data_IF_538501546642
#
_entry.id   IF_538501546642
#
_cell.length_a   1.000
_cell.length_b   1.000
_cell.length_c   1.000
_cell.angle_alpha   90.00
_cell.angle_beta   90.00
_cell.angle_gamma   90.00
#
_symmetry.space_group_name_H-M   'P 1'
#
loop_
_entity.id
_entity.type
_entity.pdbx_description
1 polymer ?
#
# COMPACT_ATOMS: atom_id res chain seq x y z
N UNK A 1 7.35 25.31 11.67
CA UNK A 1 6.30 25.21 10.67
C UNK A 1 6.49 25.20 9.42
N UNK A 2 7.01 24.22 8.92
CA UNK A 2 7.24 23.73 7.56
C UNK A 2 6.43 23.52 6.37
N UNK A 3 5.59 24.23 6.04
CA UNK A 3 4.64 23.63 5.22
C UNK A 3 5.03 22.37 4.10
N UNK A 4 4.94 21.15 4.32
CA UNK A 4 4.63 19.68 3.99
C UNK A 4 3.84 19.89 3.06
N UNK A 5 3.90 20.54 1.86
CA UNK A 5 3.25 20.75 0.35
C UNK A 5 3.10 19.45 -0.31
N UNK A 6 3.69 18.56 0.17
CA UNK A 6 3.78 17.13 -0.43
C UNK A 6 2.64 15.96 -0.01
N UNK A 7 2.09 16.36 1.14
CA UNK A 7 0.97 15.42 1.71
C UNK A 7 -0.40 16.20 1.78
N UNK A 8 -0.98 15.30 1.16
CA UNK A 8 -3.08 15.84 0.80
C UNK A 8 -3.48 15.37 2.24
N UNK A 9 -3.45 15.74 3.17
CA UNK A 9 -4.05 14.93 4.41
C UNK A 9 -5.36 15.55 4.64
N UNK A 10 -6.31 15.18 4.95
CA UNK A 10 -8.16 15.96 4.92
C UNK A 10 -8.42 16.41 3.70
N UNK A 11 -7.69 16.46 2.19
CA UNK A 11 -8.70 16.77 1.34
C UNK A 11 -8.86 15.20 0.54
N UNK A 12 -7.65 14.76 0.00
CA UNK A 12 -7.31 13.63 -0.33
C UNK A 12 -7.81 12.75 0.08
N UNK A 13 -6.25 12.43 1.45
CA UNK A 13 -6.22 11.70 2.40
C UNK A 13 -6.58 11.53 3.67
N UNK A 14 -6.94 10.50 4.29
CA UNK A 14 -7.17 10.48 5.74
C UNK A 14 -6.50 9.90 6.44
N UNK A 15 -5.61 10.51 7.52
CA UNK A 15 -4.91 10.33 8.78
C UNK A 15 -5.36 9.05 9.52
N UNK A 16 -5.36 7.78 9.26
CA UNK A 16 -5.52 6.70 9.80
C UNK A 16 -4.31 6.44 10.96
N UNK A 17 -3.04 6.49 10.27
CA UNK A 17 -1.86 5.85 10.86
C UNK A 17 -0.80 6.76 11.50
N UNK A 18 -1.59 7.60 12.57
CA UNK A 18 -0.95 8.89 12.98
C UNK A 18 0.56 8.88 13.36
N UNK A 19 1.42 9.94 13.64
CA UNK A 19 3.04 10.09 13.89
C UNK A 19 2.59 9.08 15.66
N UNK A 20 3.94 8.11 15.48
CA UNK A 20 4.33 7.09 16.75
C UNK A 20 5.55 7.62 17.20
N UNK A 21 6.22 8.08 18.50
CA UNK A 21 7.63 8.15 18.23
C UNK A 21 8.40 7.09 18.48
N UNK A 22 7.45 6.09 19.23
CA UNK A 22 8.21 4.47 19.70
C UNK A 22 8.30 4.07 18.05
N UNK A 23 7.48 3.99 17.65
CA UNK A 23 7.66 3.29 15.86
C UNK A 23 9.07 4.19 15.01
N UNK A 24 8.96 5.57 14.84
CA UNK A 24 9.85 5.85 14.76
C UNK A 24 11.54 6.11 15.48
N UNK A 25 11.20 5.74 16.56
CA UNK A 25 12.65 5.61 17.58
C UNK A 25 12.75 4.08 17.22
N UNK A 26 12.39 2.92 17.08
CA UNK A 26 12.57 2.02 16.19
C UNK A 26 12.95 1.62 14.83
N UNK A 27 12.54 2.81 13.59
CA UNK A 27 12.97 2.51 12.56
C UNK A 27 14.36 3.08 12.40
N UNK A 28 14.40 4.28 13.33
CA UNK A 28 15.95 4.72 13.37
C UNK A 28 16.96 4.14 13.91
N UNK A 29 16.99 2.88 14.90
CA UNK A 29 17.28 2.26 15.35
C UNK A 29 17.91 0.87 14.57
N UNK A 30 16.91 0.87 13.85
CA UNK A 30 17.37 -0.54 12.37
C UNK A 30 17.96 -0.26 11.53
N UNK A 31 17.40 1.12 11.10
CA UNK A 31 18.31 2.31 10.05
C UNK A 31 19.93 1.89 10.62
N UNK A 32 20.04 1.97 11.87
CA UNK A 32 21.42 2.44 12.50
C UNK A 32 22.15 0.70 12.39
N UNK A 33 21.55 0.48 12.88
CA UNK A 33 22.09 -1.42 12.95
C UNK A 33 22.65 -1.70 12.08
N UNK A 34 21.22 -1.32 10.33
CA UNK A 34 21.81 -1.57 9.06
C UNK A 34 23.35 -0.99 8.95
N UNK A 35 23.53 0.31 9.00
CA UNK A 35 24.22 1.07 8.55
C UNK A 35 25.98 -0.08 9.54
N UNK A 36 25.99 -0.36 10.22
CA UNK A 36 27.07 -0.89 11.38
C UNK A 36 26.99 -2.40 11.14
N UNK A 37 26.07 -3.02 9.87
CA UNK A 37 26.47 -4.27 9.47
C UNK A 37 26.74 -3.85 7.99
N UNK A 38 26.32 -3.11 7.36
CA UNK A 38 26.49 -2.89 5.59
C UNK A 38 28.11 -2.38 5.22
N UNK A 39 28.15 -3.38 4.31
CA UNK A 39 29.56 -2.80 4.24
C UNK A 39 29.52 -2.62 2.29
N UNK A 40 30.22 -1.37 1.93
CA UNK A 40 30.33 -1.03 0.38
C UNK A 40 31.41 -0.73 0.02
N UNK A 41 31.55 -0.44 -1.38
CA UNK A 41 32.49 -0.47 -2.41
C UNK A 41 32.38 1.05 -2.37
N UNK A 42 33.81 1.93 -2.54
CA UNK A 42 34.41 3.16 -2.36
C UNK A 42 33.65 3.66 -3.66
N UNK A 43 32.99 2.95 -4.85
CA UNK A 43 32.48 3.59 -6.13
C UNK A 43 31.05 3.16 -5.94
N UNK A 44 30.71 2.99 -4.74
CA UNK A 44 28.78 3.27 -4.61
C UNK A 44 28.71 3.65 -3.35
N UNK A 45 28.45 4.85 -2.90
CA UNK A 45 28.18 5.65 -1.79
C UNK A 45 27.01 5.06 -1.37
N UNK A 46 27.09 4.20 -0.57
CA UNK A 46 25.26 3.98 0.28
C UNK A 46 26.29 4.99 1.69
N UNK A 47 25.24 4.62 2.61
CA UNK A 47 25.61 4.77 4.39
C UNK A 47 25.98 3.13 4.72
N UNK A 48 27.38 2.82 4.75
CA UNK A 48 27.69 1.64 5.54
C UNK A 48 29.06 2.31 6.56
N UNK A 49 28.99 1.67 7.84
CA UNK A 49 30.46 1.48 8.31
C UNK A 49 31.87 1.32 7.99
N UNK A 50 31.73 0.15 6.79
CA UNK A 50 32.71 -0.79 6.68
C UNK A 50 32.85 -0.06 5.13
N UNK A 51 33.88 -0.19 4.66
CA UNK A 51 34.34 0.09 3.15
C UNK A 51 35.33 -1.57 2.44
N UNK A 52 34.97 -1.57 1.72
CA UNK A 52 35.62 -2.63 0.79
C UNK A 52 36.34 -2.04 0.01
N UNK A 53 37.91 -2.07 -0.22
CA UNK A 53 38.49 -1.58 -0.92
C UNK A 53 39.08 -3.07 -1.69
N UNK A 54 39.03 -2.71 -3.05
CA UNK A 54 39.90 -3.63 -4.06
C UNK A 54 40.66 -3.57 -5.04
N UNK A 55 42.00 -3.26 -5.36
CA UNK A 55 42.85 -3.41 -5.78
C UNK A 55 43.16 -3.95 -6.95
N UNK A 56 43.62 -4.52 -8.23
CA UNK A 56 43.60 -5.18 -9.26
C UNK A 56 45.43 -5.01 -9.55
N UNK A 57 45.97 -3.89 -9.11
CA UNK A 57 47.33 -2.91 -9.42
C UNK A 57 48.50 -4.15 -8.87
N UNK A 58 49.38 -3.56 -9.13
CA UNK A 58 50.85 -4.10 -8.87
C UNK A 58 51.05 -3.77 -7.08
N UNK A 59 51.31 -5.03 -6.61
CA UNK A 59 51.40 -4.74 -5.08
C UNK A 59 51.98 -3.16 -4.16
N UNK A 60 53.08 -2.84 -5.01
CA UNK A 60 53.53 -1.48 -4.53
C UNK A 60 52.80 -0.18 -4.80
N UNK A 61 51.82 -0.43 -5.92
CA UNK A 61 51.01 0.67 -5.99
C UNK A 61 49.39 0.17 -5.30
N UNK A 62 48.97 -0.35 -5.02
CA UNK A 62 48.02 -0.90 -4.38
C UNK A 62 48.05 -0.63 -2.77
N UNK A 63 49.48 -0.88 -2.49
CA UNK A 63 49.84 -0.84 -0.97
C UNK A 63 50.30 1.03 -0.66
N UNK A 64 50.55 1.75 -1.74
CA UNK A 64 49.87 3.40 -1.84
C UNK A 64 49.16 4.13 -1.92
N UNK A 65 48.07 3.46 -2.63
CA UNK A 65 46.62 3.71 -2.43
C UNK A 65 46.33 3.52 -0.92
N UNK A 66 46.45 2.13 -0.10
CA UNK A 66 46.03 2.11 1.18
C UNK A 66 46.37 2.81 2.03
N UNK A 67 47.55 3.26 2.04
CA UNK A 67 48.35 4.15 2.82
C UNK A 67 47.80 5.82 3.09
N UNK A 68 47.40 5.51 1.39
CA UNK A 68 46.71 7.17 1.94
C UNK A 68 45.22 6.99 2.21
N UNK A 69 44.91 5.92 2.23
CA UNK A 69 43.33 5.81 3.03
C UNK A 69 43.49 5.77 4.70
N UNK A 70 44.59 5.17 4.88
CA UNK A 70 45.23 4.95 6.27
C UNK A 70 45.45 6.49 6.94
N UNK A 71 46.13 7.26 5.71
CA UNK A 71 46.37 8.26 6.58
C UNK A 71 44.69 9.34 6.55
N UNK A 72 44.12 9.01 5.79
CA UNK A 72 42.36 9.65 5.90
C UNK A 72 41.92 9.29 7.35
N UNK A 73 42.24 8.45 8.35
CA UNK A 73 42.19 7.60 9.85
C UNK A 73 41.20 6.30 9.01
N UNK A 74 41.40 5.34 7.81
CA UNK A 74 40.37 4.44 7.72
C UNK A 74 41.18 3.50 8.54
N UNK A 75 40.67 2.75 9.49
CA UNK A 75 41.57 1.64 10.09
C UNK A 75 41.32 -0.04 9.02
N UNK A 76 42.50 -0.76 9.23
CA UNK A 76 42.01 -2.26 8.03
C UNK A 76 40.96 -3.31 9.04
N UNK A 77 40.07 -3.37 9.16
CA UNK A 77 39.36 -4.67 9.62
C UNK A 77 39.99 -5.98 9.33
N UNK A 78 40.18 -6.34 8.07
CA UNK A 78 40.53 -7.54 7.75
C UNK A 78 40.99 -7.47 6.19
N UNK A 79 42.08 -8.15 5.44
CA UNK A 79 42.44 -8.04 4.50
C UNK A 79 42.56 -9.73 4.14
N UNK A 80 42.48 -9.88 2.72
CA UNK A 80 42.75 -11.27 2.44
C UNK A 80 43.16 -11.23 0.73
N UNK A 81 44.43 -11.60 0.39
CA UNK A 81 44.75 -11.99 -1.54
C UNK A 81 44.35 -12.35 -2.02
N UNK A 82 43.63 -12.83 -2.94
CA UNK A 82 43.81 -13.47 -4.23
C UNK A 82 44.82 -13.71 -4.93
N UNK A 83 45.00 -14.86 -5.64
CA UNK A 83 46.12 -14.42 -6.78
C UNK A 83 46.23 -13.31 -8.05
N UNK A 84 45.14 -12.64 -8.25
CA UNK A 84 45.05 -11.41 -8.86
C UNK A 84 44.48 -10.09 -8.79
N UNK A 85 43.69 -9.98 -6.97
CA UNK A 85 43.16 -9.00 -6.66
C UNK A 85 43.85 -9.16 -4.56
N UNK A 86 44.23 -7.96 -4.15
CA UNK A 86 44.41 -7.53 -3.21
C UNK A 86 42.94 -6.59 -2.51
N UNK A 87 42.38 -7.48 -1.48
CA UNK A 87 41.22 -6.78 -0.69
C UNK A 87 40.94 -6.55 0.26
N UNK A 88 40.89 -5.60 0.95
CA UNK A 88 40.83 -5.01 2.07
C UNK A 88 39.51 -4.61 2.51
N UNK A 89 38.89 -4.66 4.27
CA UNK A 89 37.89 -4.34 4.65
C UNK A 89 38.24 -3.17 5.20
N UNK A 90 37.76 -1.91 5.20
CA UNK A 90 38.44 -0.46 6.13
C UNK A 90 37.27 -0.49 6.41
N UNK A 91 36.93 0.34 8.66
CA UNK A 91 36.28 0.66 9.03
C UNK A 91 36.30 2.01 8.86
N UNK A 92 35.50 3.02 8.31
CA UNK A 92 35.36 4.19 8.28
C UNK A 92 36.07 5.39 9.95
N UNK A 93 37.06 6.29 9.94
CA UNK A 93 37.08 7.10 11.11
C UNK A 93 35.67 7.31 11.48
N UNK A 94 35.79 7.38 13.15
CA UNK A 94 34.73 7.82 13.77
C UNK A 94 34.43 8.77 13.60
N UNK A 95 34.96 10.06 13.39
CA UNK A 95 34.61 11.23 13.10
C UNK A 95 33.60 11.63 12.08
N UNK A 96 33.40 10.25 10.79
CA UNK A 96 33.11 9.99 9.93
C UNK A 96 31.65 9.35 9.97
N UNK A 97 32.09 8.39 10.66
CA UNK A 97 30.66 7.76 11.33
C UNK A 97 29.70 8.64 12.47
N UNK A 98 30.33 9.15 13.13
CA UNK A 98 29.29 10.32 13.84
C UNK A 98 28.50 11.53 12.86
N UNK A 99 29.21 11.63 11.65
CA UNK A 99 28.41 12.26 10.88
C UNK A 99 26.94 11.74 9.62
N UNK A 100 27.83 10.62 10.00
CA UNK A 100 27.03 9.68 9.17
C UNK A 100 25.72 8.88 9.29
N UNK A 101 25.67 8.86 10.91
CA UNK A 101 24.64 8.84 11.58
C UNK A 101 23.76 9.44 11.97
N UNK A 102 23.72 11.24 12.01
CA UNK A 102 23.41 12.56 11.86
C UNK A 102 22.52 12.12 11.01
N UNK A 103 23.35 11.83 9.40
CA UNK A 103 22.45 11.91 8.10
C UNK A 103 21.49 10.33 8.33
N UNK A 104 22.01 9.81 8.73
CA UNK A 104 20.69 7.97 8.54
C UNK A 104 19.89 8.49 9.44
N UNK A 105 19.88 9.44 11.01
CA UNK A 105 18.67 9.85 11.46
C UNK A 105 17.48 11.00 10.87
N UNK A 106 18.40 11.83 10.22
CA UNK A 106 17.37 12.77 9.24
C UNK A 106 16.68 12.19 8.06
N UNK A 107 17.89 10.95 7.34
CA UNK A 107 16.82 9.77 6.33
C UNK A 107 15.84 9.43 6.77
N UNK A 108 16.19 8.97 7.78
CA UNK A 108 14.96 8.00 8.70
C UNK A 108 13.62 8.46 8.81
N UNK A 109 14.02 9.75 9.46
CA UNK A 109 12.96 10.84 9.87
C UNK A 109 12.04 11.21 8.58
N UNK A 110 12.49 11.42 7.45
CA UNK A 110 11.91 11.76 5.96
C UNK A 110 11.48 10.63 5.55
N UNK A 111 11.90 9.33 5.28
CA UNK A 111 11.59 7.91 5.20
C UNK A 111 10.28 7.91 6.01
N UNK A 112 10.49 7.41 6.94
CA UNK A 112 9.18 7.45 7.97
C UNK A 112 8.04 8.09 7.91
N UNK A 113 8.25 9.39 7.46
CA UNK A 113 7.15 10.12 7.10
C UNK A 113 6.44 9.86 6.07
N UNK A 114 7.32 9.40 5.00
CA UNK A 114 6.59 9.07 3.79
C UNK A 114 6.07 7.95 3.36
N UNK A 115 6.51 7.13 4.38
CA UNK A 115 6.06 5.41 4.07
C UNK A 115 4.74 5.38 5.06
N UNK A 116 4.63 6.59 6.38
CA UNK A 116 3.50 6.71 6.72
C UNK A 116 2.47 7.05 6.04
N UNK A 117 2.58 8.28 5.15
CA UNK A 117 1.87 8.48 4.04
C UNK A 117 1.03 7.78 3.13
N UNK A 118 2.07 7.01 2.70
CA UNK A 118 1.92 5.87 1.54
C UNK A 118 0.60 4.78 2.25
N UNK A 119 1.01 4.87 3.51
CA UNK A 119 0.26 3.77 4.45
C UNK A 119 -1.06 4.29 4.24
N UNK A 120 -1.36 5.38 4.81
CA UNK A 120 -2.52 6.01 4.93
C UNK A 120 -3.22 6.38 3.17
N UNK A 121 -2.72 6.21 2.31
CA UNK A 121 -2.93 6.58 0.91
C UNK A 121 -3.76 5.00 1.07
N UNK A 122 -3.05 3.90 1.27
CA UNK A 122 -3.46 2.69 0.64
C UNK A 122 -4.59 2.57 1.35
N UNK A 123 -4.92 2.75 2.75
CA UNK A 123 -5.72 2.54 3.70
C UNK A 123 -6.92 3.31 3.32
N UNK A 124 -6.81 4.90 2.82
CA UNK A 124 -8.18 5.44 2.27
C UNK A 124 -8.65 5.13 1.19
N UNK A 125 -7.79 4.61 0.27
CA UNK A 125 -8.37 3.54 -1.05
C UNK A 125 -9.51 2.37 -0.57
N UNK A 126 -8.83 1.87 0.57
CA UNK A 126 -9.00 0.79 0.48
C UNK A 126 -10.88 0.99 1.01
N UNK A 127 -10.93 1.87 2.22
CA UNK A 127 -12.19 2.32 2.52
C UNK A 127 -12.76 3.16 1.52
N UNK A 128 -12.68 3.55 0.60
CA UNK A 128 -13.34 3.86 -0.22
C UNK A 128 -13.80 2.57 -1.18
N UNK A 129 -13.05 1.61 -1.45
CA UNK A 129 -13.61 1.09 -2.27
C UNK A 129 -14.30 -0.08 -1.20
N UNK A 130 -14.40 -0.18 0.20
CA UNK A 130 -15.13 -0.62 1.07
C UNK A 130 -16.77 -0.29 0.93
N UNK A 131 -16.85 1.47 0.73
CA UNK A 131 -17.62 1.91 1.09
C UNK A 131 -19.08 2.06 -0.16
N UNK A 132 -17.66 2.25 -1.53
CA UNK A 132 -18.50 1.88 -2.70
C UNK A 132 -19.16 0.35 -2.74
N UNK A 133 -18.55 -0.49 -2.58
CA UNK A 133 -18.56 -1.93 -2.53
C UNK A 133 -20.05 -2.23 -1.88
N UNK A 134 -20.15 -1.48 -0.52
CA UNK A 134 -21.13 -1.45 -0.01
C UNK A 134 -22.69 -0.97 -0.52
N UNK A 135 -22.11 0.47 -1.11
CA UNK A 135 -23.38 1.06 -1.67
C UNK A 135 -24.05 0.12 -2.58
N UNK A 136 -22.60 0.25 -3.79
CA UNK A 136 -23.40 -0.95 -5.13
C UNK A 136 -24.33 -2.03 -4.24
N UNK A 137 -24.08 -3.05 -3.68
CA UNK A 137 -24.53 -3.76 -2.96
C UNK A 137 -25.87 -3.24 -2.47
N UNK A 138 -26.24 -2.59 -1.74
CA UNK A 138 -27.33 -2.04 -1.43
C UNK A 138 -28.47 -1.73 -2.28
N UNK A 139 -27.50 -0.85 -3.65
CA UNK A 139 -28.50 -0.37 -4.63
C UNK A 139 -29.08 -1.67 -5.56
N UNK A 140 -27.58 -2.56 -5.82
CA UNK A 140 -28.62 -3.81 -6.60
C UNK A 140 -29.91 -4.98 -5.90
N UNK A 141 -29.54 -4.83 -4.36
CA UNK A 141 -30.87 -5.28 -3.53
C UNK A 141 -31.82 -4.74 -3.70
N UNK A 142 -31.78 -3.59 -3.39
CA UNK A 142 -33.46 -2.62 -4.00
C UNK A 142 -33.56 -2.75 -5.02
N UNK A 143 -32.98 -2.42 -6.05
CA UNK A 143 -33.57 -2.64 -7.89
C UNK A 143 -34.11 -4.19 -7.77
N UNK A 144 -33.24 -5.59 -7.35
CA UNK A 144 -33.60 -6.90 -7.13
C UNK A 144 -35.32 -7.04 -6.19
N UNK A 145 -35.55 -5.91 -5.11
CA UNK A 145 -36.62 -5.92 -4.32
C UNK A 145 -37.78 -5.15 -5.04
N UNK A 146 -37.55 -3.98 -6.01
CA UNK A 146 -38.43 -3.43 -6.79
C UNK A 146 -38.83 -4.06 -7.86
N UNK A 147 -38.28 -4.86 -8.39
CA UNK A 147 -38.13 -5.80 -10.19
C UNK A 147 -39.27 -7.18 -9.83
N UNK A 148 -38.71 -7.51 -8.36
CA UNK A 148 -39.90 -8.39 -7.62
C UNK A 148 -41.00 -8.43 -7.04
N UNK A 149 -41.27 -6.78 -6.56
CA UNK A 149 -42.80 -6.15 -6.41
C UNK A 149 -43.25 -5.48 -7.56
N UNK A 150 -42.77 -5.49 -8.73
CA UNK A 150 -43.50 -5.16 -10.06
C UNK A 150 -43.80 -6.08 -10.78
N UNK A 151 -42.82 -7.52 -10.85
CA UNK A 151 -43.18 -8.71 -11.15
C UNK A 151 -44.63 -9.38 -10.64
N UNK A 152 -44.68 -9.02 -9.09
CA UNK A 152 -46.42 -9.74 -8.66
C UNK A 152 -47.27 -8.81 -9.12
N UNK A 153 -47.04 -7.33 -8.74
CA UNK A 153 -48.12 -6.89 -9.27
C UNK A 153 -48.70 -7.03 -10.58
N UNK A 154 -47.61 -7.23 -11.65
CA UNK A 154 -47.94 -7.31 -13.24
C UNK A 154 -48.79 -8.92 -13.09
N UNK A 155 -48.48 -10.31 -12.21
CA UNK A 155 -48.90 -11.29 -12.31
C UNK A 155 -50.35 -11.54 -11.37
N UNK A 156 -50.58 -10.40 -11.03
CA UNK A 156 -51.48 -10.17 -10.06
C UNK A 156 -52.59 -9.36 -10.86
N UNK A 157 -52.13 -8.62 -11.34
CA UNK A 157 -53.14 -7.78 -12.39
C UNK A 157 -53.20 -8.56 -13.83
N UNK A 158 -52.31 -9.87 -14.17
CA UNK A 158 -52.84 -10.51 -15.34
C UNK A 158 -53.56 -11.79 -14.88
N UNK A 159 -53.81 -12.14 -13.61
CA UNK A 159 -54.93 -13.06 -12.44
C UNK A 159 -56.17 -12.87 -12.71
N UNK A 160 -56.18 -11.31 -12.31
CA UNK A 160 -57.70 -10.25 -12.57
C UNK A 160 -57.97 -10.31 -13.90
N UNK A 161 -57.02 -9.92 -14.68
CA UNK A 161 -57.69 -10.25 -16.36
C UNK A 161 -58.68 -11.19 -16.69
N UNK A 162 -57.81 -12.27 -16.44
CA UNK A 162 -57.91 -13.69 -16.72
C UNK A 162 -59.24 -14.46 -15.97
N UNK A 163 -59.26 -14.19 -14.43
CA UNK A 163 -60.71 -13.68 -13.84
C UNK A 163 -61.85 -13.66 -14.26
N UNK A 164 -62.09 -12.19 -14.26
CA UNK A 164 -62.57 -11.50 -15.45
C UNK A 164 -63.60 -12.08 -17.04
N UNK A 165 -62.39 -12.70 -17.41
CA UNK A 165 -62.41 -12.91 -19.18
C UNK A 165 -63.11 -14.40 -18.79
N UNK A 166 -62.89 -15.20 -18.01
CA UNK A 166 -63.58 -16.74 -17.51
C UNK A 166 -64.68 -16.68 -16.48
N UNK A 167 -64.84 -15.58 -15.91
CA UNK A 167 -66.22 -15.37 -15.09
C UNK A 167 -67.48 -15.04 -16.02
N UNK A 168 -68.13 -16.17 -16.69
CA UNK A 168 -69.52 -15.85 -17.16
C UNK A 168 -69.81 -15.16 -16.43
N UNK A 169 -71.21 -14.57 -16.70
CA UNK A 169 -72.10 -14.37 -16.26
C UNK A 169 -73.43 -15.41 -16.48
N UNK A 170 -74.14 -15.70 -15.75
CA UNK A 170 -75.46 -16.49 -15.54
C UNK A 170 -75.90 -16.28 -16.32
N UNK A 171 -76.19 -16.45 -17.60
CA UNK A 171 -77.78 -16.17 -18.14
C UNK A 171 -78.85 -16.63 -17.27
N UNK A 172 -79.92 -15.81 -17.36
CA UNK A 172 -81.20 -16.02 -16.04
C UNK A 172 -82.24 -17.16 -17.26
N UNK A 173 -82.07 -17.94 -16.96
CA UNK A 173 -83.18 -19.28 -17.77
C UNK A 173 -84.60 -18.54 -17.94
N UNK A 174 -84.40 -17.85 -19.36
CA UNK A 174 -86.14 -17.49 -19.49
C UNK A 174 -87.12 -19.34 -20.11
N UNK A 175 -88.02 -18.85 -19.41
CA UNK A 175 -89.21 -20.36 -18.87
C UNK A 175 -89.97 -20.03 -20.01
N UNK A 176 -89.89 -21.51 -21.30
CA UNK A 176 -90.98 -21.96 -22.23
C UNK A 176 -91.90 -21.88 -20.96
N UNK A 177 -93.25 -20.85 -21.68
CA UNK A 177 -94.73 -21.39 -21.50
C UNK A 177 -95.70 -21.92 -22.78
N UNK A 178 -95.60 -22.88 -22.69
CA UNK A 178 -96.40 -23.45 -24.25
C UNK A 178 -97.98 -22.97 -23.90
N UNK A 179 -98.54 -22.40 -24.11
CA UNK A 179 -99.96 -22.47 -24.00
C UNK A 179 -100.58 -22.59 -25.55
N UNK A 180 -101.26 -23.32 -25.58
CA UNK A 180 -102.57 -24.24 -27.00
C UNK A 180 -103.93 -23.52 -26.86
N UNK A 181 -104.54 -23.35 -28.27
CA UNK A 181 -105.89 -23.19 -28.35
C UNK A 181 -106.15 -22.00 -28.65
N UNK A 182 -107.23 -21.55 -29.95
CA UNK A 182 -108.29 -22.46 -30.41
C UNK A 182 -108.44 -21.49 -32.19
#
# INVERSE_FOLDING_TARGET
MTDTKHYNYGTEVVEFFKHDDEALRKFIAQREVDYFRSSESLLHPQLGVQVSWSSDQPMGVALKDLTELLLKGYKVVTAYSKPLDFNVQLRKPDSVIDSDLIKIVEQAKADYTEERYVRNVDETKRQIAFTVAREMREAETAAAKATADRLTTIQDNALADLLAAYSKPTKPKSKKVDAVTA
#
